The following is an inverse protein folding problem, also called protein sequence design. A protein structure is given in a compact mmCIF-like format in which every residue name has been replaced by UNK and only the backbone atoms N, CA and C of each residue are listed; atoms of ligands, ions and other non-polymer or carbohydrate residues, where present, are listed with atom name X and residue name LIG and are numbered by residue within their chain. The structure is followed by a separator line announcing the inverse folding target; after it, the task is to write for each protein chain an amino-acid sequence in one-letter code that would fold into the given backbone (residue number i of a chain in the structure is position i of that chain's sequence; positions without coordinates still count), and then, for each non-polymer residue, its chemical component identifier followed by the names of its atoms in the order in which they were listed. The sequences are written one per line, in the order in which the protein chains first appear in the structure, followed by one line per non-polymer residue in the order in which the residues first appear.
data_IF_868247579002
#
_entry.id   IF_868247579002
#
_cell.length_a   1.000
_cell.length_b   1.000
_cell.length_c   1.000
_cell.angle_alpha   90.00
_cell.angle_beta   90.00
_cell.angle_gamma   90.00
#
_symmetry.space_group_name_H-M   'P 1'
#
loop_
_entity.id
_entity.type
_entity.pdbx_description
1 polymer ?
#
# COMPACT_ATOMS: atom_id res chain seq x y z
N UNK A 1 -5.69 9.37 -14.30
CA UNK A 1 -5.15 8.33 -13.87
C UNK A 1 -5.42 7.76 -12.42
N UNK A 2 -5.73 6.90 -11.68
CA UNK A 2 -6.15 6.35 -10.45
C UNK A 2 -4.96 5.20 -10.12
N UNK A 3 -4.68 5.87 -8.86
CA UNK A 3 -3.38 4.58 -8.50
C UNK A 3 -4.06 4.09 -6.85
N UNK A 4 -3.67 3.10 -6.54
CA UNK A 4 -4.22 2.46 -4.92
C UNK A 4 -2.45 2.21 -4.66
N UNK A 5 -2.86 3.00 -2.75
CA UNK A 5 -1.70 2.32 -2.02
C UNK A 5 -2.33 1.27 -1.10
N UNK A 6 -1.37 0.45 -0.41
CA UNK A 6 -1.64 0.13 1.04
C UNK A 6 -0.57 -0.03 2.18
N UNK A 7 -0.92 1.05 2.86
CA UNK A 7 -0.46 0.96 3.92
C UNK A 7 -0.58 -0.24 5.08
N UNK A 8 0.74 -1.01 5.30
CA UNK A 8 0.53 -2.43 5.85
C UNK A 8 0.95 -2.45 7.41
N UNK A 9 -0.14 -2.79 8.93
CA UNK A 9 0.82 -2.53 9.94
C UNK A 9 0.70 -4.15 10.54
N UNK A 10 1.95 -4.65 10.70
CA UNK A 10 2.71 -5.69 11.30
C UNK A 10 2.82 -5.69 13.16
N UNK A 11 1.42 -6.66 13.32
CA UNK A 11 1.41 -6.41 15.14
C UNK A 11 2.65 -7.54 15.50
N UNK A 12 3.82 -7.20 16.28
CA UNK A 12 4.07 -8.23 17.35
C UNK A 12 3.80 -8.59 18.20
N UNK A 13 3.87 -9.76 18.88
CA UNK A 13 3.83 -10.42 20.27
C UNK A 13 4.49 -9.82 21.28
N UNK A 14 4.61 -8.84 21.57
CA UNK A 14 5.56 -7.87 23.11
C UNK A 14 4.48 -7.33 24.00
N UNK A 15 5.20 -7.00 24.88
CA UNK A 15 3.98 -6.78 26.31
C UNK A 15 3.78 -5.57 25.76
N UNK A 16 3.73 -4.43 24.63
CA UNK A 16 3.50 -3.08 24.51
C UNK A 16 3.14 -2.88 22.67
N UNK A 17 1.96 -2.29 23.06
CA UNK A 17 0.96 -2.14 22.10
C UNK A 17 2.07 -1.27 20.69
N UNK A 18 3.06 -1.80 19.93
CA UNK A 18 3.60 -1.27 19.40
C UNK A 18 3.29 -2.01 17.55
N UNK A 19 3.00 -0.90 17.03
CA UNK A 19 2.32 -1.53 15.25
C UNK A 19 3.65 -0.85 14.11
N UNK A 20 4.28 -1.57 14.03
CA UNK A 20 4.99 -1.67 12.84
C UNK A 20 4.41 -1.55 11.50
N UNK A 21 4.80 0.21 10.60
CA UNK A 21 4.25 -0.35 9.13
C UNK A 21 5.29 -0.42 8.20
N UNK A 22 4.66 -1.09 7.41
CA UNK A 22 5.44 -1.62 6.08
C UNK A 22 5.75 -0.86 4.94
N UNK A 23 6.68 -0.55 4.49
CA UNK A 23 6.76 0.66 3.16
C UNK A 23 7.64 -0.38 2.48
N UNK A 24 7.50 -0.23 1.35
CA UNK A 24 8.76 -0.53 -0.01
C UNK A 24 9.60 0.28 -0.15
N UNK A 25 10.41 -0.01 -0.80
CA UNK A 25 11.85 1.05 -0.88
C UNK A 25 11.54 0.82 -2.54
N UNK A 26 11.66 2.10 -3.19
CA UNK A 26 11.79 2.37 -4.70
C UNK A 26 12.95 1.53 -5.44
N UNK A 27 12.98 0.81 -6.12
CA UNK A 27 14.06 0.55 -7.31
C UNK A 27 15.06 2.17 -8.02
N UNK A 28 14.17 2.90 -8.02
CA UNK A 28 14.75 3.94 -8.65
C UNK A 28 15.76 5.21 -7.60
N UNK A 29 15.44 4.94 -6.43
CA UNK A 29 15.72 5.97 -5.25
C UNK A 29 15.45 4.65 -3.93
N UNK A 30 16.91 4.28 -3.33
CA UNK A 30 17.08 3.97 -2.11
C UNK A 30 16.49 4.23 -0.81
N UNK A 31 16.59 5.66 -1.04
CA UNK A 31 16.31 6.28 0.12
C UNK A 31 14.68 6.99 0.39
N UNK A 32 13.65 6.35 -1.07
CA UNK A 32 12.43 6.72 -0.68
C UNK A 32 11.61 5.76 -0.63
N UNK A 33 10.65 5.55 0.64
CA UNK A 33 9.63 4.74 1.15
C UNK A 33 8.41 5.24 0.93
N UNK A 34 8.35 4.15 -0.42
CA UNK A 34 6.58 4.22 -0.90
C UNK A 34 5.33 3.13 -0.16
N UNK A 35 4.46 3.19 -0.35
CA UNK A 35 3.64 2.41 0.31
C UNK A 35 3.02 1.39 -1.22
N UNK A 36 3.16 0.16 -0.80
CA UNK A 36 3.12 -0.52 -1.81
C UNK A 36 1.41 -0.77 -2.81
N UNK A 37 1.42 -0.71 -3.94
CA UNK A 37 0.59 0.14 -4.62
C UNK A 37 0.95 -0.07 -6.11
N UNK A 38 -0.10 0.35 -6.87
CA UNK A 38 -0.10 0.41 -8.37
C UNK A 38 -1.76 0.93 -9.38
N UNK A 39 -1.85 0.53 -10.25
CA UNK A 39 -3.15 1.11 -11.07
C UNK A 39 -4.15 0.10 -10.93
N UNK A 40 -5.74 0.74 -10.92
CA UNK A 40 -6.91 -0.30 -10.56
C UNK A 40 -7.24 -0.65 -11.82
N UNK A 41 -7.44 -1.80 -11.89
CA UNK A 41 -7.56 -2.92 -12.77
C UNK A 41 -9.55 -2.46 -13.79
N UNK A 42 -9.96 -2.53 -14.78
CA UNK A 42 -10.65 -2.04 -15.18
C UNK A 42 -12.13 -3.15 -14.71
N UNK A 43 -13.05 -2.50 -13.68
CA UNK A 43 -13.96 -3.24 -13.11
C UNK A 43 -13.10 -3.76 -12.02
N UNK A 44 -12.57 -3.65 -11.23
CA UNK A 44 -11.68 -4.38 -10.46
C UNK A 44 -11.99 -2.96 -8.96
N UNK A 45 -12.42 -3.71 -7.73
CA UNK A 45 -12.69 -2.44 -6.91
C UNK A 45 -11.50 -2.06 -5.99
N UNK A 46 -11.42 -1.06 -5.43
CA UNK A 46 -10.21 -0.38 -4.52
C UNK A 46 -9.46 -1.58 -3.74
N UNK A 47 -10.11 -2.06 -3.38
CA UNK A 47 -9.87 -3.35 -2.18
C UNK A 47 -9.13 -4.62 -2.38
N UNK A 48 -10.02 -4.92 -3.62
CA UNK A 48 -9.35 -5.72 -4.46
C UNK A 48 -8.33 -5.41 -5.15
N UNK A 49 -7.95 -4.29 -5.64
CA UNK A 49 -6.75 -4.15 -6.35
C UNK A 49 -5.28 -4.06 -5.15
N UNK A 50 -5.99 -3.44 -3.94
CA UNK A 50 -5.09 -3.15 -2.91
C UNK A 50 -4.83 -4.06 -2.24
N UNK A 51 -5.47 -5.63 -2.07
CA UNK A 51 -4.79 -6.85 -1.93
C UNK A 51 -4.23 -7.54 -2.76
N UNK A 52 -4.29 -7.64 -4.12
CA UNK A 52 -3.74 -8.06 -5.43
C UNK A 52 -2.00 -7.37 -5.21
N UNK A 53 -1.94 -5.85 -5.57
CA UNK A 53 -0.67 -4.78 -5.16
C UNK A 53 0.12 -5.55 -4.29
N UNK A 54 -0.58 -5.48 -2.79
CA UNK A 54 -0.03 -5.71 -1.58
C UNK A 54 0.87 -7.37 -1.36
N UNK A 55 0.28 -7.94 -2.24
CA UNK A 55 0.86 -9.51 -2.92
C UNK A 55 2.00 -9.44 -3.45
N UNK A 56 1.81 -8.82 -4.95
CA UNK A 56 2.81 -8.75 -5.97
C UNK A 56 4.06 -8.40 -5.85
N UNK A 57 4.05 -7.07 -4.80
CA UNK A 57 5.17 -5.87 -4.74
C UNK A 57 5.96 -6.39 -3.48
N UNK A 58 5.20 -6.66 -1.75
CA UNK A 58 5.27 -7.26 -0.94
C UNK A 58 5.32 -9.18 -0.39
N UNK A 59 4.78 -9.46 -1.30
CA UNK A 59 4.38 -10.83 -1.25
C UNK A 59 3.53 -11.20 0.24
N UNK A 60 2.78 -9.71 0.99
CA UNK A 60 1.83 -9.62 1.22
C UNK A 60 0.37 -10.89 1.66
N UNK A 61 0.18 -11.46 2.12
CA UNK A 61 -1.48 -12.00 2.21
C UNK A 61 -1.84 -11.12 3.68
N UNK A 62 -2.91 -10.10 3.78
CA UNK A 62 -3.27 -9.57 4.73
C UNK A 62 -5.04 -9.53 4.78
N UNK A 63 -5.32 -8.91 5.75
CA UNK A 63 -6.74 -8.22 6.00
C UNK A 63 -6.73 -7.16 5.34
N UNK A 64 -7.46 -6.22 4.39
CA UNK A 64 -7.86 -4.69 4.68
C UNK A 64 -8.68 -4.67 5.51
N UNK A 65 -8.04 -3.80 6.59
CA UNK A 65 -8.74 -3.59 7.90
C UNK A 65 -9.35 -2.07 8.06
N UNK A 66 -9.27 -1.00 7.11
CA UNK A 66 -10.06 0.14 7.19
C UNK A 66 -9.22 1.06 5.53
N UNK A 67 -10.33 1.75 5.14
CA UNK A 67 -10.17 3.13 4.60
C UNK A 67 -9.73 4.10 5.04
N UNK A 68 -8.30 4.46 4.97
CA UNK A 68 -8.09 6.07 5.24
C UNK A 68 -8.40 7.43 4.44
N UNK A 69 -8.86 6.80 3.14
CA UNK A 69 -9.03 8.02 2.43
C UNK A 69 -8.57 8.45 1.08
N UNK A 70 -8.90 9.34 0.37
CA UNK A 70 -8.45 9.59 -0.86
C UNK A 70 -7.62 10.90 -0.66
N UNK A 71 -6.14 10.79 -1.74
CA UNK A 71 -5.13 11.81 -1.66
C UNK A 71 -5.33 12.13 -2.88
N UNK A 72 -5.01 13.41 -3.13
CA UNK A 72 -4.71 14.24 -4.72
C UNK A 72 -3.51 14.36 -4.86
N UNK A 73 -2.40 13.84 -5.43
CA UNK A 73 -1.48 14.49 -6.22
C UNK A 73 -1.21 15.31 -7.24
N UNK A 74 -1.33 16.96 -7.86
CA UNK A 74 -1.10 16.85 -8.63
C UNK A 74 0.17 17.83 -8.97
N UNK A 75 0.78 18.22 -10.27
CA UNK A 75 1.60 19.25 -10.42
C UNK A 75 1.55 21.16 -10.46
N UNK A 76 2.15 21.67 -9.79
CA UNK A 76 2.17 23.16 -9.16
C UNK A 76 1.86 23.83 -10.66
N UNK A 77 1.07 24.62 -10.51
CA UNK A 77 0.14 25.54 -11.66
C UNK A 77 0.75 25.72 -12.87
N UNK A 78 -0.29 25.18 -13.83
CA UNK A 78 -0.22 24.52 -14.97
C UNK A 78 -0.10 23.73 -15.79
N UNK A 79 -0.14 22.48 -15.24
CA UNK A 79 0.29 20.43 -15.22
C UNK A 79 -1.24 20.44 -14.81
N UNK A 80 -2.16 19.89 -16.30
CA UNK A 80 -3.53 19.74 -15.60
C UNK A 80 -3.53 18.34 -14.78
N UNK A 81 -2.70 17.81 -14.69
CA UNK A 81 -2.98 16.04 -14.34
C UNK A 81 -2.89 15.97 -13.00
N UNK A 82 -3.84 15.50 -12.24
CA UNK A 82 -4.00 14.80 -11.05
C UNK A 82 -3.77 13.36 -10.82
N UNK A 83 -3.33 12.88 -10.07
CA UNK A 83 -3.42 11.66 -9.31
C UNK A 83 -4.07 11.36 -7.88
N UNK A 84 -4.99 10.63 -7.97
CA UNK A 84 -5.88 10.13 -6.73
C UNK A 84 -5.78 8.93 -6.71
N UNK A 85 -4.96 8.66 -5.13
CA UNK A 85 -4.36 7.55 -4.19
C UNK A 85 -5.79 7.30 -3.42
N UNK A 86 -5.95 6.07 -3.50
CA UNK A 86 -6.52 5.30 -2.28
C UNK A 86 -6.04 4.64 -1.35
N UNK A 87 -6.12 5.29 -0.19
CA UNK A 87 -5.32 4.36 0.95
C UNK A 87 -6.28 3.66 1.48
N UNK A 88 -5.37 2.32 1.40
CA UNK A 88 -6.23 1.55 2.82
C UNK A 88 -5.01 0.75 3.70
N UNK A 89 -5.91 0.68 5.01
CA UNK A 89 -4.78 0.17 5.79
C UNK A 89 -5.27 -1.77 5.84
N UNK A 90 -4.00 -2.42 5.82
CA UNK A 90 -3.77 -3.93 5.83
C UNK A 90 -3.65 -4.09 7.30
N UNK A 91 -3.76 -4.86 7.52
CA UNK A 91 -3.24 -5.74 9.15
C UNK A 91 -2.81 -7.26 8.14
N UNK A 92 -1.41 -7.34 8.98
CA UNK A 92 -1.14 -8.86 8.25
C UNK A 92 -0.65 -9.88 9.98
N UNK A 93 -1.32 -11.24 9.67
CA UNK A 93 -0.84 -12.22 10.81
C UNK A 93 0.50 -12.04 11.05
N UNK A 94 1.53 -12.30 11.83
CA UNK A 94 2.80 -12.47 12.02
C UNK A 94 3.25 -13.53 11.17
N UNK A 95 3.10 -14.02 10.82
CA UNK A 95 3.67 -15.40 9.87
C UNK A 95 2.72 -15.31 8.49
N UNK A 96 3.27 -13.97 7.62
CA UNK A 96 3.71 -14.28 6.21
C UNK A 96 5.25 -15.01 6.13
N UNK A 97 5.30 -15.91 5.18
CA UNK A 97 6.54 -16.38 4.77
C UNK A 97 6.81 -15.34 4.04
N UNK A 98 7.53 -14.45 3.99
CA UNK A 98 8.02 -13.47 2.56
C UNK A 98 8.43 -14.60 1.35
N UNK A 99 7.82 -14.54 0.44
CA UNK A 99 8.24 -15.64 -0.58
C UNK A 99 9.21 -14.71 -1.15
N UNK A 100 10.50 -15.43 -0.67
CA UNK A 100 11.48 -15.08 -2.00
C UNK A 100 11.51 -15.65 -2.84
N UNK A 101 11.10 -15.27 -3.68
CA UNK A 101 11.39 -16.03 -5.38
C UNK A 101 12.85 -16.46 -5.83
#
# INVERSE_FOLDING_TARGET
MIEQCVSTIRQRPVSTMTSEVMLVSSKKDPCVWLVPGGGLEPGEDTVTAARREAWEEAGIQGHIARYLGLFEVGGDSGSAWKRHFFIWLATVPYRVPICNS
#
